data_IF_092889328354
#
_entry.id   IF_092889328354
#
_cell.length_a   1.000
_cell.length_b   1.000
_cell.length_c   1.000
_cell.angle_alpha   90.00
_cell.angle_beta   90.00
_cell.angle_gamma   90.00
#
_symmetry.space_group_name_H-M   'P 1'
#
loop_
_entity.id
_entity.type
_entity.pdbx_description
1 polymer ?
#
# COMPACT_ATOMS: atom_id res chain seq x y z
N UNK A 1 -27.41 -14.01 -1.45
CA UNK A 1 -26.24 -13.76 -0.76
C UNK A 1 -26.84 -12.63 0.58
N UNK A 2 -25.68 -13.04 1.20
CA UNK A 2 -25.88 -13.06 2.47
C UNK A 2 -24.93 -11.35 2.29
N UNK A 3 -25.50 -9.99 2.52
CA UNK A 3 -24.80 -8.18 2.60
C UNK A 3 -24.47 -8.05 4.13
N UNK A 4 -24.72 -8.45 5.15
CA UNK A 4 -24.24 -8.25 6.43
C UNK A 4 -22.87 -8.57 6.92
N UNK A 5 -22.71 -8.09 7.80
CA UNK A 5 -21.21 -7.54 8.13
C UNK A 5 -20.98 -8.76 9.00
N UNK A 6 -20.20 -9.24 9.40
CA UNK A 6 -20.10 -10.35 10.26
C UNK A 6 -19.85 -9.22 11.74
N UNK A 7 -19.71 -9.88 13.22
CA UNK A 7 -19.32 -8.79 14.40
C UNK A 7 -18.04 -8.25 14.28
N UNK A 8 -17.13 -9.18 13.68
CA UNK A 8 -15.80 -8.66 13.73
C UNK A 8 -15.47 -7.91 12.25
N UNK A 9 -16.16 -8.01 11.82
CA UNK A 9 -16.14 -6.88 10.33
C UNK A 9 -16.48 -5.81 10.99
N UNK A 10 -18.01 -5.52 11.74
CA UNK A 10 -18.36 -4.28 12.04
C UNK A 10 -17.49 -3.55 13.07
N UNK A 11 -17.05 -4.60 13.82
CA UNK A 11 -15.77 -4.26 14.67
C UNK A 11 -14.44 -3.22 14.29
N UNK A 12 -13.82 -3.76 13.46
CA UNK A 12 -12.85 -3.28 12.26
C UNK A 12 -13.25 -2.41 11.55
N UNK A 13 -14.51 -1.87 10.85
CA UNK A 13 -14.64 -1.23 10.56
C UNK A 13 -15.33 0.48 11.19
N UNK A 14 -15.60 -0.30 12.62
CA UNK A 14 -15.70 1.53 13.43
C UNK A 14 -14.10 1.29 13.51
N UNK A 15 -13.44 0.43 13.97
CA UNK A 15 -11.88 1.17 14.35
C UNK A 15 -11.54 1.92 13.14
N UNK A 16 -11.65 1.12 12.03
CA UNK A 16 -11.16 2.06 10.82
C UNK A 16 -11.89 3.64 11.05
N UNK A 17 -13.52 3.68 11.55
CA UNK A 17 -13.68 5.19 11.34
C UNK A 17 -13.48 6.20 12.18
N UNK A 18 -13.66 5.36 13.27
CA UNK A 18 -12.73 6.16 14.43
C UNK A 18 -11.25 6.67 14.50
N UNK A 19 -10.38 5.93 14.13
CA UNK A 19 -9.07 6.37 13.21
C UNK A 19 -9.35 7.59 12.50
N UNK A 20 -9.90 7.14 11.59
CA UNK A 20 -10.17 8.47 10.35
C UNK A 20 -10.50 9.24 10.78
N UNK A 21 -11.31 9.38 11.24
CA UNK A 21 -12.05 10.62 11.64
C UNK A 21 -11.52 11.88 13.06
N UNK A 22 -10.43 10.77 14.00
CA UNK A 22 -9.42 11.10 15.15
C UNK A 22 -8.04 11.58 14.70
N UNK A 23 -7.56 10.70 13.78
CA UNK A 23 -6.00 10.97 12.91
C UNK A 23 -6.19 11.26 12.28
N UNK A 24 -6.55 10.93 10.83
CA UNK A 24 -6.64 11.31 9.68
C UNK A 24 -7.10 12.39 9.17
N UNK A 25 -8.64 12.94 9.85
CA UNK A 25 -8.99 13.86 9.29
C UNK A 25 -8.58 15.43 9.88
N UNK A 26 -8.33 15.66 10.68
CA UNK A 26 -7.84 16.78 11.43
C UNK A 26 -6.27 17.14 10.52
N UNK A 27 -5.90 16.35 10.13
CA UNK A 27 -4.39 16.29 9.05
C UNK A 27 -4.92 16.45 7.72
N UNK A 28 -5.89 16.36 7.29
CA UNK A 28 -6.52 15.69 5.59
C UNK A 28 -5.81 17.24 4.88
N UNK A 29 -6.56 18.58 4.92
CA UNK A 29 -6.02 19.90 4.83
C UNK A 29 -4.93 20.01 4.22
N UNK A 30 -3.90 19.80 5.51
CA UNK A 30 -2.69 20.27 5.99
C UNK A 30 -2.22 19.72 4.56
N UNK A 31 -2.28 17.91 4.91
CA UNK A 31 -1.41 16.68 3.82
C UNK A 31 -1.56 17.07 2.48
N UNK A 32 -2.53 17.74 1.76
CA UNK A 32 -3.23 18.11 0.38
C UNK A 32 -2.72 19.41 0.13
N UNK A 33 -2.58 20.78 1.21
CA UNK A 33 -2.67 21.92 0.77
C UNK A 33 -0.73 22.43 1.29
N UNK A 34 0.09 21.10 1.27
CA UNK A 34 1.45 20.80 1.47
C UNK A 34 2.17 19.87 0.74
N UNK A 35 1.36 19.37 -0.35
CA UNK A 35 1.88 18.26 -0.84
C UNK A 35 2.53 16.96 0.13
N UNK A 36 2.70 16.97 1.03
CA UNK A 36 3.07 16.07 2.07
C UNK A 36 2.72 14.89 2.69
N UNK A 37 3.66 13.81 2.72
CA UNK A 37 3.58 12.71 3.35
C UNK A 37 3.25 12.26 4.42
N UNK A 38 1.58 11.72 4.84
CA UNK A 38 1.41 11.70 6.41
C UNK A 38 2.10 10.75 7.12
N UNK A 39 3.58 10.91 7.29
CA UNK A 39 4.47 10.01 7.82
C UNK A 39 3.95 9.41 9.19
N UNK A 40 3.40 10.52 10.07
CA UNK A 40 3.32 9.90 11.79
C UNK A 40 1.34 9.62 10.98
N UNK A 41 0.98 9.69 10.37
CA UNK A 41 -0.42 8.86 10.62
C UNK A 41 -0.27 7.47 9.67
N UNK A 42 0.97 7.01 9.08
CA UNK A 42 1.11 5.86 8.78
C UNK A 42 1.74 5.28 9.45
N UNK A 43 2.59 6.12 10.50
CA UNK A 43 3.01 5.14 11.73
C UNK A 43 1.99 4.89 12.82
N UNK A 44 1.19 5.10 12.69
CA UNK A 44 -0.52 4.78 13.86
C UNK A 44 -0.89 4.23 12.81
N UNK A 45 -1.28 3.75 11.88
CA UNK A 45 -2.09 3.36 10.95
C UNK A 45 -1.18 1.45 11.64
N UNK A 46 0.32 1.99 11.09
CA UNK A 46 1.26 0.45 11.29
C UNK A 46 0.56 -0.41 12.92
N UNK A 47 0.83 0.35 13.41
CA UNK A 47 1.15 0.40 15.04
C UNK A 47 -0.76 -0.36 15.17
N UNK A 48 -1.45 -0.41 14.40
CA UNK A 48 -3.10 -0.91 14.52
C UNK A 48 -2.96 -2.10 13.12
N UNK A 49 -2.20 -2.48 12.69
CA UNK A 49 -2.06 -3.82 11.66
C UNK A 49 -2.86 -3.20 10.29
N UNK A 50 -2.86 -1.76 10.07
CA UNK A 50 -3.44 -1.81 8.77
C UNK A 50 -2.86 -1.80 7.49
N UNK A 51 -1.34 -1.95 7.62
CA UNK A 51 -0.04 -2.05 6.79
C UNK A 51 -0.15 -3.63 6.43
N UNK A 52 -1.03 -4.67 7.40
CA UNK A 52 -1.23 -6.03 6.63
C UNK A 52 -2.33 -6.81 7.12
N UNK A 53 -3.68 -6.41 6.13
CA UNK A 53 -4.76 -6.27 6.69
C UNK A 53 -4.97 -8.31 6.32
N UNK A 54 -4.64 -8.60 5.58
CA UNK A 54 -5.61 -9.63 5.03
C UNK A 54 -4.31 -10.70 4.84
N UNK A 55 -3.11 -9.77 5.07
CA UNK A 55 -2.02 -11.22 5.53
C UNK A 55 -1.76 -12.13 6.20
N UNK A 56 -1.33 -13.14 6.30
CA UNK A 56 -0.92 -13.89 7.12
C UNK A 56 -0.20 -13.85 8.03
N UNK A 57 -0.95 -14.15 9.35
CA UNK A 57 0.07 -13.88 10.60
C UNK A 57 1.54 -14.23 10.82
N UNK A 58 2.05 -15.21 9.56
CA UNK A 58 3.44 -15.76 9.45
C UNK A 58 4.15 -15.21 8.98
N UNK A 59 3.54 -14.05 8.41
CA UNK A 59 4.08 -13.17 7.17
C UNK A 59 3.87 -11.42 7.97
N UNK A 60 3.65 -11.35 9.09
CA UNK A 60 3.18 -10.22 10.22
C UNK A 60 2.61 -9.49 10.09
N UNK A 61 1.43 -10.17 8.65
CA UNK A 61 0.15 -9.80 8.84
C UNK A 61 -1.06 -9.67 9.87
N UNK A 62 -1.96 -9.17 9.89
CA UNK A 62 -3.30 -9.25 11.05
C UNK A 62 -4.16 -10.30 10.78
N UNK A 63 -4.26 -11.08 9.58
CA UNK A 63 -4.68 -12.45 8.87
C UNK A 63 -6.52 -11.91 8.77
N UNK A 64 -6.82 -10.98 8.98
CA UNK A 64 -8.20 -10.63 8.93
C UNK A 64 -8.57 -10.93 7.01
N UNK A 65 -9.45 -10.57 6.66
CA UNK A 65 -9.99 -10.86 5.11
C UNK A 65 -9.67 -9.47 4.01
N UNK A 66 -10.06 -9.86 3.08
CA UNK A 66 -9.89 -8.92 1.78
C UNK A 66 -11.07 -7.72 2.48
N UNK A 67 -12.23 -8.00 2.48
CA UNK A 67 -13.35 -7.74 3.05
C UNK A 67 -12.45 -6.50 4.04
N UNK A 68 -12.67 -6.65 5.22
CA UNK A 68 -11.52 -5.54 5.90
C UNK A 68 -10.86 -4.72 5.46
N UNK A 69 -9.99 -5.64 4.73
CA UNK A 69 -9.14 -4.17 3.74
C UNK A 69 -9.85 -3.20 3.02
N UNK A 70 -11.12 -3.69 1.97
CA UNK A 70 -11.41 -2.79 0.97
C UNK A 70 -12.19 -1.81 2.57
N UNK A 71 -13.28 -1.86 3.39
CA UNK A 71 -13.91 -1.21 4.54
C UNK A 71 -12.40 -0.06 5.26
N UNK A 72 -11.12 -0.76 5.02
CA UNK A 72 -10.37 0.21 5.98
C UNK A 72 -10.15 1.39 4.96
N UNK A 73 -9.30 1.36 3.24
CA UNK A 73 -9.67 2.15 1.96
C UNK A 73 -11.39 2.64 2.07
N UNK A 74 -12.03 2.50 2.06
CA UNK A 74 -13.06 2.70 2.05
C UNK A 74 -13.49 4.25 3.30
N UNK A 75 -13.15 3.87 4.50
CA UNK A 75 -13.34 4.73 5.70
C UNK A 75 -12.06 5.70 5.57
N UNK A 76 -10.75 5.43 5.18
CA UNK A 76 -9.53 6.27 5.21
C UNK A 76 -10.05 6.78 3.66
N UNK A 77 -10.70 6.73 2.72
CA UNK A 77 -10.70 7.35 1.33
C UNK A 77 -11.67 8.78 1.40
N UNK A 78 -12.86 8.32 2.42
CA UNK A 78 -14.06 9.49 2.81
C UNK A 78 -13.41 10.79 3.70
N UNK A 79 -12.19 10.84 4.21
CA UNK A 79 -11.84 11.80 4.89
C UNK A 79 -10.47 11.97 4.55
N UNK A 80 -9.82 11.91 3.62
CA UNK A 80 -8.33 12.10 2.89
C UNK A 80 -7.91 10.93 1.99
N UNK A 81 -8.61 11.59 0.58
CA UNK A 81 -8.10 10.43 -0.57
C UNK A 81 -6.40 9.71 -0.27
N UNK A 82 -5.69 11.09 -0.05
CA UNK A 82 -4.30 10.38 0.28
C UNK A 82 -3.97 9.50 1.16
N UNK A 83 -4.67 9.37 2.52
CA UNK A 83 -4.32 8.26 3.31
C UNK A 83 -4.75 6.78 2.93
N UNK A 84 -5.88 6.90 2.29
CA UNK A 84 -7.00 5.90 1.37
C UNK A 84 -5.86 4.86 0.56
N UNK A 85 -5.24 6.36 -0.54
CA UNK A 85 -4.57 5.55 -1.72
C UNK A 85 -3.07 4.83 -0.70
N UNK A 86 -2.57 5.25 0.07
CA UNK A 86 -1.23 4.61 0.73
C UNK A 86 -2.12 3.26 1.34
N UNK A 87 -2.91 2.58 1.69
CA UNK A 87 -2.80 1.49 2.54
C UNK A 87 -3.37 0.90 0.73
N UNK A 88 -4.06 1.59 0.22
CA UNK A 88 -4.68 0.78 -1.52
C UNK A 88 -3.18 0.42 -1.97
N UNK A 89 -2.15 1.40 -2.41
CA UNK A 89 -0.88 1.08 -3.02
C UNK A 89 0.24 0.11 -2.47
N UNK A 90 0.40 0.20 -1.14
CA UNK A 90 0.96 -0.28 -0.51
C UNK A 90 0.38 -1.63 0.14
N UNK A 91 -0.29 -2.08 0.17
CA UNK A 91 -0.90 -3.16 0.02
C UNK A 91 -1.44 -4.33 -0.96
N UNK A 92 -2.21 -3.81 -2.70
CA UNK A 92 -2.40 -4.24 -3.44
C UNK A 92 -1.46 -4.30 -4.26
N UNK A 93 -0.58 -3.60 -4.62
CA UNK A 93 0.07 -3.47 -5.40
C UNK A 93 1.51 -3.42 -4.80
N UNK A 94 1.85 -3.68 -3.98
CA UNK A 94 3.24 -4.22 -3.40
C UNK A 94 3.95 -5.44 -2.82
N UNK A 95 2.52 -5.45 -0.98
CA UNK A 95 2.57 -6.59 -0.71
C UNK A 95 1.73 -7.95 -1.45
N UNK A 96 0.83 -7.61 -2.02
CA UNK A 96 0.14 -8.53 -2.77
C UNK A 96 0.73 -8.85 -3.74
N UNK A 97 1.73 -8.58 -5.16
CA UNK A 97 2.75 -9.22 -6.00
C UNK A 97 3.25 -9.64 -5.24
N UNK A 98 4.32 -9.74 -4.31
CA UNK A 98 5.32 -10.36 -3.56
C UNK A 98 4.58 -11.80 -2.59
N UNK A 99 3.24 -11.54 -1.90
CA UNK A 99 2.52 -12.14 -1.62
C UNK A 99 1.96 -13.48 -2.51
N UNK A 100 1.86 -13.02 -3.86
CA UNK A 100 1.20 -14.04 -4.71
C UNK A 100 1.99 -14.85 -5.39
N UNK A 101 2.91 -14.13 -5.76
CA UNK A 101 4.05 -14.87 -6.74
C UNK A 101 5.52 -14.79 -6.40
N UNK A 102 6.09 -14.59 -5.23
CA UNK A 102 6.88 -14.47 -4.69
C UNK A 102 7.50 -15.76 -3.95
N UNK A 103 8.73 -16.20 -4.49
CA UNK A 103 9.55 -17.50 -2.84
C UNK A 103 9.06 -17.18 -2.00
N UNK A 104 8.96 -18.21 -1.03
CA UNK A 104 8.83 -18.77 0.15
C UNK A 104 10.34 -17.66 1.17
N UNK A 105 11.22 -17.75 0.37
CA UNK A 105 12.07 -17.01 0.91
C UNK A 105 11.62 -15.65 0.91
N UNK A 106 11.57 -15.09 -0.84
CA UNK A 106 10.77 -13.39 -0.78
C UNK A 106 9.88 -13.17 0.40
N UNK A 107 8.67 -13.72 0.44
CA UNK A 107 7.72 -13.72 1.29
C UNK A 107 8.34 -13.47 2.37
N UNK A 108 9.10 -14.49 3.12
CA UNK A 108 9.45 -14.65 4.63
C UNK A 108 10.80 -12.98 5.01
N UNK A 109 11.15 -12.66 3.74
CA UNK A 109 11.80 -11.25 3.87
C UNK A 109 11.75 -10.33 4.00
N UNK A 110 10.32 -9.63 3.30
CA UNK A 110 9.94 -8.85 2.36
C UNK A 110 8.70 -8.48 3.43
N UNK A 111 7.14 -9.62 3.31
CA UNK A 111 6.43 -9.29 3.74
C UNK A 111 6.22 -8.92 5.57
N UNK A 112 7.23 -9.63 6.16
CA UNK A 112 7.16 -9.16 7.68
C UNK A 112 7.54 -7.20 8.15
N UNK A 113 8.36 -7.12 7.19
CA UNK A 113 8.92 -5.49 7.11
C UNK A 113 7.88 -4.67 6.77
N UNK A 114 7.54 -5.26 5.26
CA UNK A 114 5.87 -4.27 4.85
C UNK A 114 4.34 -4.38 5.90
N UNK A 115 4.69 -5.65 6.24
CA UNK A 115 3.18 -5.73 7.18
C UNK A 115 3.17 -4.95 8.46
N UNK A 116 4.60 -5.00 8.64
CA UNK A 116 4.51 -3.86 9.86
C UNK A 116 4.84 -2.62 10.28
N UNK A 117 4.99 -2.05 8.37
CA UNK A 117 5.28 -0.70 8.38
C UNK A 117 6.41 -0.26 8.33
N UNK A 118 7.34 -0.82 8.67
CA UNK A 118 8.84 -0.65 8.79
C UNK A 118 9.81 -0.14 7.48
N UNK A 119 8.90 -1.05 6.88
CA UNK A 119 9.30 -0.29 4.83
C UNK A 119 7.68 0.06 4.15
N UNK A 120 7.94 0.69 3.78
CA UNK A 120 6.46 1.54 2.70
C UNK A 120 6.89 1.12 1.35
N UNK A 121 5.83 0.35 0.78
CA UNK A 121 6.15 -0.24 -0.62
C UNK A 121 5.17 0.56 -1.34
N UNK A 122 5.81 0.61 -2.37
CA UNK A 122 5.02 1.52 -4.23
C UNK A 122 5.04 0.66 -5.01
N UNK A 123 4.56 0.89 -6.47
CA UNK A 123 4.79 0.47 -7.30
C UNK A 123 5.00 1.26 -8.65
N UNK A 124 5.94 1.06 -9.23
CA UNK A 124 6.34 1.68 -10.57
C UNK A 124 5.53 0.96 -11.94
N UNK A 125 4.99 1.51 -12.66
CA UNK A 125 4.20 0.54 -13.43
C UNK A 125 4.20 1.55 -15.24
N UNK A 126 3.85 2.65 -15.22
CA UNK A 126 3.45 3.83 -16.14
C UNK A 126 4.91 4.21 -16.82
N UNK A 127 4.80 3.87 -18.41
CA UNK A 127 5.98 4.90 -18.54
C UNK A 127 5.66 5.68 -19.78
N UNK A 128 6.62 6.63 -20.26
CA UNK A 128 5.78 7.54 -21.20
C UNK A 128 5.13 6.89 -22.83
N UNK A 129 5.60 5.70 -23.30
CA UNK A 129 5.23 4.89 -24.31
C UNK A 129 4.16 4.24 -23.57
N UNK A 130 4.30 3.60 -22.56
CA UNK A 130 3.21 1.94 -21.73
C UNK A 130 2.02 3.07 -20.63
N UNK A 131 1.01 3.31 -21.01
CA UNK A 131 0.21 3.71 -20.07
C UNK A 131 -1.07 2.74 -20.13
N UNK A 132 -1.76 3.01 -20.56
CA UNK A 132 -2.84 1.59 -21.00
C UNK A 132 -2.67 0.47 -22.03
N UNK A 133 -1.48 0.33 -22.41
CA UNK A 133 -1.05 -0.82 -22.82
C UNK A 133 0.07 -0.99 -22.34
N UNK A 134 0.17 -1.50 -20.60
CA UNK A 134 1.23 -2.36 -19.99
C UNK A 134 2.20 -3.04 -20.43
N UNK A 135 1.76 -3.80 -21.24
CA UNK A 135 2.07 -4.79 -22.21
C UNK A 135 3.16 -3.76 -22.85
N UNK A 136 3.53 -2.49 -23.41
CA UNK A 136 3.93 -2.03 -24.16
C UNK A 136 5.26 -1.51 -23.34
N UNK A 137 5.72 -1.90 -22.28
CA UNK A 137 6.90 -1.15 -21.28
C UNK A 137 8.38 -1.42 -21.94
N UNK A 138 8.84 -0.84 -21.38
CA UNK A 138 10.26 -0.79 -22.04
C UNK A 138 11.76 -1.19 -21.38
N UNK A 139 10.96 -0.85 -19.90
CA UNK A 139 12.34 -0.49 -18.66
C UNK A 139 12.84 -1.89 -18.58
N UNK A 140 14.39 -1.82 -18.48
CA UNK A 140 15.13 -3.24 -18.37
C UNK A 140 15.89 -2.85 -17.05
N UNK A 141 16.05 -4.59 -16.49
CA UNK A 141 17.34 -4.35 -15.59
C UNK A 141 18.23 -5.43 -15.95
N UNK A 142 19.68 -4.71 -15.41
CA UNK A 142 20.86 -5.56 -15.98
C UNK A 142 21.59 -5.77 -14.31
N UNK A 143 22.08 -7.11 -14.15
CA UNK A 143 23.05 -6.79 -13.52
C UNK A 143 24.19 -6.58 -13.22
N UNK A 144 24.98 -5.87 -12.53
CA UNK A 144 26.25 -5.38 -12.26
C UNK A 144 27.10 -6.08 -12.29
N UNK A 145 28.15 -5.76 -12.86
CA UNK A 145 29.63 -6.58 -13.06
C UNK A 145 29.86 -7.55 -12.17
N UNK A 146 29.40 -7.33 -10.76
CA UNK A 146 29.65 -8.18 -9.33
C UNK A 146 28.56 -9.41 -9.22
N UNK A 147 27.44 -9.15 -9.67
CA UNK A 147 26.21 -9.92 -9.85
C UNK A 147 25.25 -9.95 -8.52
N UNK A 148 25.62 -8.06 -7.93
CA UNK A 148 25.10 -8.28 -6.65
C UNK A 148 24.02 -7.41 -6.56
N UNK A 149 23.76 -6.21 -7.46
CA UNK A 149 22.47 -5.26 -8.01
C UNK A 149 22.08 -5.21 -9.01
N UNK A 150 20.93 -5.09 -9.11
CA UNK A 150 19.96 -5.22 -10.64
C UNK A 150 20.25 -3.40 -10.99
N UNK A 151 21.03 -2.98 -11.91
CA UNK A 151 20.54 -1.63 -12.56
C UNK A 151 19.65 -1.95 -13.46
N UNK A 152 18.21 -0.41 -12.73
CA UNK A 152 17.44 -0.81 -13.77
C UNK A 152 16.88 0.81 -14.19
N UNK A 153 17.24 0.50 -15.43
CA UNK A 153 16.38 1.49 -16.17
C UNK A 153 15.12 1.64 -16.40
N UNK A 154 14.73 3.27 -15.77
CA UNK A 154 13.08 3.00 -15.70
C UNK A 154 12.83 4.35 -16.26
N UNK A 155 12.02 3.97 -17.28
CA UNK A 155 11.45 4.69 -18.67
C UNK A 155 10.11 5.35 -17.66
N UNK A 156 9.74 5.48 -16.33
CA UNK A 156 8.06 6.09 -16.02
C UNK A 156 8.91 7.19 -16.09
N UNK A 157 6.97 7.92 -16.21
CA UNK A 157 7.09 9.43 -16.21
C UNK A 157 7.57 9.20 -14.41
N UNK A 158 8.18 10.69 -13.97
CA UNK A 158 7.93 10.81 -12.78
C UNK A 158 6.74 11.46 -12.22
N UNK A 159 6.48 11.19 -11.41
CA UNK A 159 4.68 11.60 -11.23
C UNK A 159 4.61 13.46 -10.77
N UNK A 160 5.73 13.21 -10.28
CA UNK A 160 6.35 14.79 -9.88
C UNK A 160 6.30 15.44 -11.14
N UNK A 161 6.38 15.24 -12.30
CA UNK A 161 6.98 16.13 -13.86
C UNK A 161 5.77 15.95 -14.61
N UNK A 162 4.74 15.10 -13.88
CA UNK A 162 2.93 15.13 -15.00
C UNK A 162 2.09 15.99 -14.16
N UNK A 163 2.46 16.82 -13.24
CA UNK A 163 2.14 17.90 -12.50
C UNK A 163 2.65 19.25 -12.92
N UNK A 164 3.23 19.18 -13.79
CA UNK A 164 3.31 21.38 -14.29
C UNK A 164 2.23 21.26 -15.49
#
# INVERSE_FOLDING_TARGET
MDLHLSREQEMLRKMYRDFAENEVKPLAEWVDENEAFPEETVKKMAKLGMMGIYFPKEYGGAGADVLSYVMAVEEMSKVCGTTGVIISAHTSLCCAPIYENGTEEQKKYYLPKLCSGEWIGAFGLTEPGAGTDAQGQQTTAVLDEKGENWICLLYTSDAADDMQ
#
